data_IF_172847693081
#
_entry.id   IF_172847693081
#
_cell.length_a   1.000
_cell.length_b   1.000
_cell.length_c   1.000
_cell.angle_alpha   90.00
_cell.angle_beta   90.00
_cell.angle_gamma   90.00
#
_symmetry.space_group_name_H-M   'P 1'
#
loop_
_entity.id
_entity.type
_entity.pdbx_description
1 polymer ?
2 polymer ?
3 non-polymer ?
4 water ?
#
# COMPACT_ATOMS: atom_id res chain seq x y z
N UNK A 26 -16.77 1.96 -22.24
CA UNK A 26 -15.63 1.30 -21.56
C UNK A 26 -14.60 2.30 -20.99
N UNK A 27 -13.45 1.81 -20.51
CA UNK A 27 -12.25 2.67 -20.31
C UNK A 27 -10.98 1.81 -20.43
N UNK A 28 -9.90 2.43 -20.01
CA UNK A 28 -8.50 1.97 -20.12
C UNK A 28 -8.36 0.49 -19.71
N UNK A 29 -7.73 -0.35 -20.52
CA UNK A 29 -7.62 -1.79 -20.23
C UNK A 29 -6.74 -2.05 -19.00
N UNK A 30 -5.63 -1.32 -18.83
CA UNK A 30 -4.75 -1.55 -17.66
C UNK A 30 -5.59 -1.31 -16.40
N UNK A 31 -6.31 -0.22 -16.40
CA UNK A 31 -7.16 0.11 -15.20
C UNK A 31 -8.15 -1.05 -14.99
N UNK A 32 -8.81 -1.54 -16.03
CA UNK A 32 -9.77 -2.67 -15.90
C UNK A 32 -9.06 -3.90 -15.36
N UNK A 33 -7.87 -4.19 -15.83
CA UNK A 33 -7.05 -5.34 -15.44
C UNK A 33 -6.67 -5.24 -13.93
N UNK A 34 -6.27 -4.06 -13.50
CA UNK A 34 -5.91 -3.88 -12.08
C UNK A 34 -7.17 -4.05 -11.23
N UNK A 35 -8.33 -3.61 -11.68
CA UNK A 35 -9.53 -3.83 -10.87
C UNK A 35 -9.72 -5.35 -10.68
N UNK A 36 -9.59 -6.15 -11.73
CA UNK A 36 -9.85 -7.62 -11.56
C UNK A 36 -8.75 -8.30 -10.74
N UNK A 37 -7.53 -7.74 -10.68
CA UNK A 37 -6.39 -8.27 -9.91
C UNK A 37 -6.58 -7.95 -8.42
N UNK A 38 -7.54 -7.11 -8.07
CA UNK A 38 -7.66 -6.60 -6.67
C UNK A 38 -7.79 -7.81 -5.74
N UNK A 39 -6.93 -7.98 -4.73
CA UNK A 39 -7.16 -9.02 -3.71
C UNK A 39 -8.50 -8.86 -2.97
N UNK A 40 -8.97 -10.01 -2.47
CA UNK A 40 -10.12 -10.12 -1.58
C UNK A 40 -9.79 -9.46 -0.25
N UNK A 41 -10.87 -9.07 0.41
CA UNK A 41 -10.80 -8.47 1.77
C UNK A 41 -10.13 -9.50 2.72
N UNK A 42 -9.40 -9.00 3.71
CA UNK A 42 -8.75 -9.84 4.76
C UNK A 42 -9.27 -9.34 6.10
N UNK A 43 -9.70 -10.27 6.95
CA UNK A 43 -10.15 -9.93 8.34
C UNK A 43 -8.91 -9.88 9.22
N UNK A 44 -8.98 -8.99 10.25
CA UNK A 44 -7.87 -8.86 11.22
C UNK A 44 -7.90 -10.00 12.26
N UNK A 45 -9.08 -10.36 12.69
CA UNK A 45 -9.28 -11.46 13.68
C UNK A 45 -8.43 -11.19 14.93
N UNK A 46 -8.63 -10.02 15.58
CA UNK A 46 -7.98 -9.88 16.88
C UNK A 46 -8.47 -11.02 17.81
N UNK A 47 -7.55 -11.44 18.66
CA UNK A 47 -7.78 -12.58 19.59
C UNK A 47 -8.73 -12.11 20.68
N UNK A 48 -9.97 -12.61 20.76
CA UNK A 48 -10.98 -12.16 21.71
C UNK A 48 -10.64 -12.62 23.15
N UNK A 49 -9.67 -13.51 23.30
CA UNK A 49 -9.26 -14.03 24.63
C UNK A 49 -8.21 -13.12 25.23
N UNK A 50 -7.60 -12.21 24.46
CA UNK A 50 -6.40 -11.44 24.90
C UNK A 50 -6.92 -10.09 25.40
N UNK A 51 -6.50 -9.66 26.61
CA UNK A 51 -6.87 -8.34 27.07
C UNK A 51 -6.38 -7.25 26.12
N UNK A 52 -7.20 -6.24 25.98
CA UNK A 52 -6.85 -5.09 25.09
C UNK A 52 -5.58 -4.42 25.66
N UNK A 53 -4.67 -4.05 24.76
CA UNK A 53 -3.34 -3.49 25.10
C UNK A 53 -2.72 -2.95 23.83
N UNK A 54 -1.68 -2.15 23.97
CA UNK A 54 -0.82 -1.75 22.82
C UNK A 54 -0.24 -2.98 22.16
N UNK A 55 0.23 -3.95 22.93
CA UNK A 55 0.88 -5.16 22.37
C UNK A 55 -0.16 -5.89 21.53
N UNK A 56 -1.36 -6.06 22.05
CA UNK A 56 -2.41 -6.76 21.28
C UNK A 56 -2.66 -6.03 19.95
N UNK A 57 -2.88 -4.71 20.00
CA UNK A 57 -3.22 -3.91 18.79
C UNK A 57 -2.07 -4.07 17.78
N UNK A 58 -0.84 -3.89 18.22
CA UNK A 58 0.33 -3.92 17.31
C UNK A 58 0.50 -5.33 16.75
N UNK A 59 0.30 -6.35 17.59
CA UNK A 59 0.36 -7.75 17.13
C UNK A 59 -0.68 -7.98 16.02
N UNK A 60 -1.90 -7.57 16.26
CA UNK A 60 -2.99 -7.74 15.33
C UNK A 60 -2.63 -7.05 14.00
N UNK A 61 -2.15 -5.82 14.08
CA UNK A 61 -1.81 -5.10 12.83
C UNK A 61 -0.67 -5.78 12.09
N UNK A 62 0.39 -6.20 12.78
CA UNK A 62 1.52 -6.83 12.10
C UNK A 62 1.13 -8.17 11.51
N UNK A 63 0.29 -8.95 12.19
CA UNK A 63 -0.23 -10.22 11.63
C UNK A 63 -1.05 -9.94 10.36
N UNK A 64 -1.91 -8.93 10.37
CA UNK A 64 -2.75 -8.56 9.21
C UNK A 64 -1.83 -8.14 8.04
N UNK A 65 -0.80 -7.36 8.33
CA UNK A 65 0.14 -6.88 7.28
C UNK A 65 0.90 -8.04 6.66
N UNK A 66 1.35 -9.00 7.47
CA UNK A 66 2.06 -10.21 7.01
C UNK A 66 1.17 -10.95 6.01
N UNK A 67 -0.11 -11.12 6.32
CA UNK A 67 -1.06 -11.81 5.42
C UNK A 67 -1.29 -10.98 4.14
N UNK A 68 -1.43 -9.67 4.27
CA UNK A 68 -1.70 -8.84 3.09
C UNK A 68 -0.45 -8.82 2.21
N UNK A 69 0.74 -8.88 2.79
CA UNK A 69 1.99 -8.93 1.98
C UNK A 69 1.95 -10.11 1.02
N UNK A 70 1.41 -11.26 1.43
CA UNK A 70 1.39 -12.45 0.53
C UNK A 70 0.61 -12.06 -0.72
N UNK A 71 -0.56 -11.47 -0.57
CA UNK A 71 -1.46 -11.18 -1.71
C UNK A 71 -0.91 -10.01 -2.50
N UNK A 72 -0.19 -9.10 -1.86
CA UNK A 72 0.47 -8.01 -2.63
C UNK A 72 1.50 -8.59 -3.61
N UNK A 73 2.29 -9.51 -3.18
CA UNK A 73 3.30 -10.16 -4.07
C UNK A 73 2.55 -10.77 -5.24
N UNK A 74 1.45 -11.51 -5.00
CA UNK A 74 0.70 -12.16 -6.10
C UNK A 74 0.08 -11.12 -7.03
N UNK A 75 -0.45 -10.03 -6.47
CA UNK A 75 -1.05 -8.91 -7.21
C UNK A 75 -0.03 -8.27 -8.13
N UNK A 76 1.19 -8.07 -7.66
CA UNK A 76 2.18 -7.30 -8.44
C UNK A 76 2.48 -8.06 -9.74
N UNK A 77 2.42 -9.38 -9.68
CA UNK A 77 2.70 -10.20 -10.89
C UNK A 77 1.68 -9.93 -11.98
N UNK A 78 0.47 -9.45 -11.69
CA UNK A 78 -0.57 -9.13 -12.68
C UNK A 78 -0.26 -7.82 -13.41
N UNK A 79 0.65 -6.99 -12.88
CA UNK A 79 0.90 -5.65 -13.47
C UNK A 79 1.72 -5.83 -14.73
N UNK A 80 1.25 -5.35 -15.90
CA UNK A 80 1.99 -5.60 -17.15
C UNK A 80 3.46 -5.16 -17.07
N UNK A 81 4.39 -6.06 -17.38
CA UNK A 81 5.83 -5.77 -17.37
C UNK A 81 6.52 -6.07 -16.06
N UNK A 82 5.81 -6.14 -14.94
CA UNK A 82 6.47 -6.38 -13.65
C UNK A 82 7.24 -7.70 -13.66
N UNK A 83 6.59 -8.80 -14.04
CA UNK A 83 7.20 -10.14 -13.98
C UNK A 83 8.34 -10.29 -14.97
N UNK A 84 8.46 -9.39 -15.93
CA UNK A 84 9.52 -9.39 -16.96
C UNK A 84 10.80 -8.71 -16.42
N UNK A 85 10.70 -7.94 -15.33
CA UNK A 85 11.92 -7.44 -14.64
C UNK A 85 12.66 -8.62 -14.06
N UNK A 86 13.92 -8.43 -13.72
CA UNK A 86 14.73 -9.42 -12.96
C UNK A 86 14.06 -9.65 -11.61
N UNK A 87 14.17 -10.86 -11.09
CA UNK A 87 13.70 -11.11 -9.70
C UNK A 87 14.31 -10.10 -8.74
N UNK A 88 15.55 -9.66 -8.94
CA UNK A 88 16.19 -8.67 -8.05
C UNK A 88 15.36 -7.37 -8.12
N UNK A 89 15.05 -6.92 -9.32
CA UNK A 89 14.30 -5.63 -9.48
C UNK A 89 12.87 -5.81 -8.94
N UNK A 90 12.25 -6.96 -9.09
CA UNK A 90 10.89 -7.16 -8.52
C UNK A 90 10.98 -7.04 -6.99
N UNK A 91 12.00 -7.68 -6.41
CA UNK A 91 12.21 -7.60 -4.95
C UNK A 91 12.45 -6.13 -4.54
N UNK A 92 13.29 -5.39 -5.27
CA UNK A 92 13.65 -4.00 -4.91
C UNK A 92 12.39 -3.09 -4.87
N UNK A 93 11.55 -3.25 -5.87
CA UNK A 93 10.35 -2.41 -6.00
C UNK A 93 9.46 -2.75 -4.82
N UNK A 94 9.27 -4.04 -4.54
CA UNK A 94 8.38 -4.41 -3.43
C UNK A 94 8.97 -4.01 -2.08
N UNK A 95 10.28 -4.16 -1.88
CA UNK A 95 10.94 -3.77 -0.63
C UNK A 95 10.83 -2.26 -0.39
N UNK A 96 10.79 -1.46 -1.46
CA UNK A 96 10.61 0.01 -1.30
C UNK A 96 9.15 0.39 -1.14
N UNK A 97 8.21 -0.30 -1.78
CA UNK A 97 6.80 0.16 -1.91
C UNK A 97 5.82 -0.51 -0.96
N UNK A 98 6.18 -1.63 -0.30
CA UNK A 98 5.17 -2.49 0.38
C UNK A 98 4.32 -1.65 1.35
N UNK A 99 4.94 -0.79 2.13
CA UNK A 99 4.18 -0.05 3.17
C UNK A 99 3.30 1.02 2.50
N UNK A 100 3.71 1.63 1.38
CA UNK A 100 2.82 2.53 0.65
C UNK A 100 1.59 1.74 0.17
N UNK A 101 1.79 0.52 -0.32
CA UNK A 101 0.66 -0.30 -0.83
C UNK A 101 -0.29 -0.64 0.34
N UNK A 102 0.27 -1.04 1.46
CA UNK A 102 -0.56 -1.33 2.67
C UNK A 102 -1.33 -0.06 3.05
N UNK A 103 -0.68 1.10 3.14
CA UNK A 103 -1.35 2.33 3.63
C UNK A 103 -2.40 2.75 2.63
N UNK A 104 -2.15 2.68 1.32
CA UNK A 104 -3.16 3.15 0.36
C UNK A 104 -4.40 2.29 0.54
N UNK A 105 -4.28 1.00 0.88
CA UNK A 105 -5.45 0.12 1.14
C UNK A 105 -6.24 0.64 2.33
N UNK A 106 -5.53 0.92 3.42
CA UNK A 106 -6.23 1.40 4.65
C UNK A 106 -6.95 2.73 4.30
N UNK A 107 -6.27 3.60 3.56
CA UNK A 107 -6.83 4.91 3.17
C UNK A 107 -8.12 4.69 2.36
N UNK A 108 -8.07 3.89 1.31
CA UNK A 108 -9.23 3.64 0.41
C UNK A 108 -10.42 3.08 1.22
N UNK A 109 -10.14 2.11 2.08
CA UNK A 109 -11.19 1.47 2.90
C UNK A 109 -11.83 2.49 3.83
N UNK A 110 -11.14 3.59 4.14
CA UNK A 110 -11.58 4.57 5.14
C UNK A 110 -12.34 5.76 4.54
N UNK A 111 -12.48 5.88 3.23
CA UNK A 111 -13.01 7.12 2.60
C UNK A 111 -14.47 7.43 3.01
N UNK A 112 -15.27 6.43 3.34
CA UNK A 112 -16.69 6.67 3.67
C UNK A 112 -16.83 6.86 5.20
N UNK A 113 -15.75 6.79 5.94
CA UNK A 113 -15.70 6.88 7.43
C UNK A 113 -15.24 8.27 7.87
N UNK A 114 -15.44 8.58 9.14
CA UNK A 114 -15.06 9.89 9.70
C UNK A 114 -14.11 9.69 10.87
N UNK A 115 -12.90 10.12 10.71
CA UNK A 115 -11.85 10.12 11.74
C UNK A 115 -11.57 8.71 12.25
N UNK A 116 -11.74 7.70 11.37
CA UNK A 116 -11.61 6.28 11.72
C UNK A 116 -10.85 5.61 10.60
N UNK A 117 -9.95 4.69 10.94
CA UNK A 117 -9.20 3.93 9.90
C UNK A 117 -9.67 2.49 9.85
N UNK A 118 -10.11 2.09 8.67
CA UNK A 118 -10.64 0.71 8.48
C UNK A 118 -9.46 -0.20 8.10
N UNK A 119 -8.67 -0.67 9.07
CA UNK A 119 -7.62 -1.65 8.79
C UNK A 119 -8.26 -2.91 8.16
N UNK A 120 -9.43 -3.26 8.67
CA UNK A 120 -10.24 -4.40 8.22
C UNK A 120 -11.67 -4.19 8.68
N UNK A 121 -12.61 -4.96 8.14
CA UNK A 121 -14.03 -4.71 8.47
C UNK A 121 -14.21 -4.95 9.99
N UNK A 122 -13.39 -5.82 10.56
CA UNK A 122 -13.48 -6.14 12.02
C UNK A 122 -12.36 -5.42 12.77
N UNK A 123 -11.76 -4.38 12.19
CA UNK A 123 -10.68 -3.69 12.92
C UNK A 123 -10.64 -2.22 12.46
N UNK A 124 -11.51 -1.42 13.05
CA UNK A 124 -11.69 0.01 12.71
C UNK A 124 -11.14 0.80 13.90
N UNK A 125 -10.09 1.55 13.67
CA UNK A 125 -9.37 2.28 14.76
C UNK A 125 -9.82 3.74 14.81
N UNK A 126 -10.36 4.15 15.97
CA UNK A 126 -10.70 5.55 16.27
C UNK A 126 -9.49 6.14 17.00
N UNK A 127 -9.61 7.41 17.36
CA UNK A 127 -8.49 8.18 17.93
C UNK A 127 -8.06 7.56 19.26
N UNK A 128 -9.01 7.18 20.12
CA UNK A 128 -8.68 6.49 21.40
C UNK A 128 -7.83 5.25 21.16
N UNK A 129 -8.23 4.39 20.21
CA UNK A 129 -7.52 3.13 19.92
C UNK A 129 -6.14 3.50 19.39
N UNK A 130 -6.04 4.54 18.55
CA UNK A 130 -4.71 4.91 18.02
C UNK A 130 -3.82 5.31 19.19
N UNK A 131 -4.32 6.15 20.09
CA UNK A 131 -3.53 6.58 21.28
C UNK A 131 -3.13 5.34 22.10
N UNK A 132 -4.05 4.42 22.34
CA UNK A 132 -3.78 3.18 23.15
C UNK A 132 -2.69 2.36 22.46
N UNK A 133 -2.60 2.37 21.12
CA UNK A 133 -1.60 1.56 20.39
C UNK A 133 -0.26 2.30 20.13
N UNK A 134 -0.14 3.58 20.54
CA UNK A 134 1.04 4.41 20.26
C UNK A 134 1.13 4.87 18.80
N UNK A 135 0.01 4.84 18.09
CA UNK A 135 -0.06 5.16 16.64
C UNK A 135 -0.76 6.50 16.38
N UNK A 136 -0.93 7.39 17.35
CA UNK A 136 -1.72 8.61 17.08
C UNK A 136 -1.08 9.43 15.95
N UNK A 137 0.23 9.65 16.00
CA UNK A 137 0.90 10.55 15.02
C UNK A 137 0.83 9.89 13.62
N UNK A 138 1.11 8.59 13.57
CA UNK A 138 1.08 7.85 12.28
C UNK A 138 -0.36 7.83 11.74
N UNK A 139 -1.34 7.51 12.59
CA UNK A 139 -2.73 7.35 12.10
C UNK A 139 -3.27 8.73 11.73
N UNK A 140 -2.81 9.78 12.40
CA UNK A 140 -3.23 11.14 11.99
C UNK A 140 -2.70 11.46 10.59
N UNK A 141 -1.48 11.04 10.29
CA UNK A 141 -0.94 11.29 8.94
C UNK A 141 -1.74 10.45 7.92
N UNK A 142 -2.13 9.21 8.26
CA UNK A 142 -3.00 8.41 7.34
C UNK A 142 -4.32 9.14 7.14
N UNK A 143 -4.91 9.70 8.19
CA UNK A 143 -6.15 10.47 8.07
C UNK A 143 -5.96 11.73 7.22
N UNK A 144 -4.78 12.32 7.17
CA UNK A 144 -4.50 13.46 6.26
C UNK A 144 -4.57 12.95 4.80
N UNK A 145 -4.11 11.71 4.54
CA UNK A 145 -4.24 11.13 3.18
C UNK A 145 -5.71 10.93 2.85
N UNK A 146 -6.46 10.40 3.81
CA UNK A 146 -7.93 10.20 3.65
C UNK A 146 -8.60 11.54 3.32
N UNK A 147 -8.32 12.57 4.11
CA UNK A 147 -8.98 13.87 3.95
C UNK A 147 -8.79 14.36 2.52
N UNK A 148 -7.57 14.24 1.97
CA UNK A 148 -7.29 14.77 0.65
C UNK A 148 -8.03 13.94 -0.40
N UNK A 149 -8.01 12.61 -0.27
CA UNK A 149 -8.69 11.77 -1.27
C UNK A 149 -10.22 11.93 -1.15
N UNK A 150 -10.75 12.20 0.03
CA UNK A 150 -12.23 12.46 0.10
C UNK A 150 -12.57 13.72 -0.70
N UNK A 151 -11.78 14.77 -0.53
CA UNK A 151 -12.04 16.04 -1.26
C UNK A 151 -11.94 15.81 -2.77
N UNK A 152 -11.01 14.95 -3.22
CA UNK A 152 -10.82 14.66 -4.66
C UNK A 152 -11.82 13.62 -5.15
N UNK A 153 -12.61 13.01 -4.27
CA UNK A 153 -13.55 11.92 -4.62
C UNK A 153 -12.80 10.80 -5.35
N UNK A 154 -11.76 10.31 -4.70
CA UNK A 154 -10.98 9.19 -5.23
C UNK A 154 -11.89 7.99 -5.58
N UNK A 155 -11.75 7.51 -6.83
CA UNK A 155 -12.47 6.33 -7.35
C UNK A 155 -11.66 5.05 -7.20
N UNK A 156 -12.33 3.90 -7.12
CA UNK A 156 -11.59 2.65 -7.04
C UNK A 156 -10.60 2.51 -8.22
N UNK A 157 -10.98 2.94 -9.42
CA UNK A 157 -10.12 2.87 -10.61
C UNK A 157 -8.82 3.66 -10.33
N UNK A 158 -8.97 4.81 -9.71
CA UNK A 158 -7.81 5.69 -9.41
C UNK A 158 -6.93 5.09 -8.33
N UNK A 159 -7.55 4.58 -7.27
CA UNK A 159 -6.83 3.87 -6.21
C UNK A 159 -5.94 2.74 -6.74
N UNK A 160 -6.50 1.82 -7.54
CA UNK A 160 -5.70 0.66 -7.98
C UNK A 160 -4.56 1.14 -8.89
N UNK A 161 -4.83 2.20 -9.66
CA UNK A 161 -3.79 2.73 -10.59
C UNK A 161 -2.71 3.40 -9.77
N UNK A 162 -3.07 4.09 -8.71
CA UNK A 162 -2.03 4.73 -7.87
C UNK A 162 -1.23 3.68 -7.09
N UNK A 163 -1.82 2.55 -6.68
CA UNK A 163 -1.07 1.49 -6.01
C UNK A 163 0.01 1.00 -6.94
N UNK A 164 -0.34 0.77 -8.20
CA UNK A 164 0.63 0.26 -9.18
C UNK A 164 1.71 1.31 -9.47
N UNK A 165 1.33 2.57 -9.55
CA UNK A 165 2.32 3.66 -9.80
C UNK A 165 3.23 3.77 -8.61
N UNK A 166 2.69 3.66 -7.40
CA UNK A 166 3.56 3.72 -6.20
C UNK A 166 4.59 2.59 -6.17
N UNK A 167 4.20 1.38 -6.59
CA UNK A 167 5.15 0.27 -6.71
C UNK A 167 6.24 0.61 -7.73
N UNK A 168 5.85 1.08 -8.90
CA UNK A 168 6.80 1.33 -10.00
C UNK A 168 7.71 2.51 -9.69
N UNK A 169 7.19 3.53 -8.99
CA UNK A 169 7.87 4.81 -8.73
C UNK A 169 8.47 4.80 -7.31
N UNK A 170 8.87 3.65 -6.75
CA UNK A 170 9.20 3.59 -5.31
C UNK A 170 10.64 4.00 -5.04
N UNK A 171 11.47 4.27 -6.05
CA UNK A 171 12.79 4.96 -5.86
C UNK A 171 13.76 4.08 -5.07
N UNK A 172 13.70 2.76 -5.29
CA UNK A 172 14.76 1.88 -4.75
C UNK A 172 16.15 2.36 -5.20
N UNK A 173 17.11 2.30 -4.28
CA UNK A 173 18.51 2.63 -4.70
C UNK A 173 19.17 1.39 -5.33
N UNK A 174 18.48 0.26 -5.46
CA UNK A 174 19.14 -1.01 -5.86
C UNK A 174 18.75 -1.50 -7.25
N UNK A 175 18.08 -0.68 -8.07
CA UNK A 175 17.54 -1.10 -9.36
C UNK A 175 18.69 -1.43 -10.28
N UNK A 176 18.58 -2.56 -10.94
CA UNK A 176 19.52 -3.02 -12.02
C UNK A 176 19.15 -2.36 -13.35
N UNK A 177 17.92 -2.51 -13.77
CA UNK A 177 17.48 -2.04 -15.10
C UNK A 177 16.66 -0.75 -14.90
N UNK A 178 17.38 0.35 -14.81
CA UNK A 178 16.80 1.69 -14.56
C UNK A 178 15.81 1.99 -15.68
N UNK A 179 16.17 1.71 -16.93
CA UNK A 179 15.31 2.01 -18.09
C UNK A 179 14.02 1.19 -18.05
N UNK A 180 14.06 -0.09 -17.70
CA UNK A 180 12.84 -0.94 -17.70
C UNK A 180 11.88 -0.44 -16.62
N UNK A 181 12.43 -0.01 -15.51
CA UNK A 181 11.57 0.48 -14.39
C UNK A 181 10.95 1.83 -14.81
N UNK A 182 11.72 2.68 -15.50
CA UNK A 182 11.13 3.92 -16.05
C UNK A 182 10.02 3.60 -17.05
N UNK A 183 10.19 2.58 -17.90
CA UNK A 183 9.15 2.21 -18.89
C UNK A 183 7.90 1.72 -18.15
N UNK A 184 8.04 0.96 -17.06
CA UNK A 184 6.88 0.51 -16.26
C UNK A 184 6.17 1.75 -15.67
N UNK A 185 6.93 2.69 -15.11
CA UNK A 185 6.30 3.96 -14.62
C UNK A 185 5.50 4.59 -15.76
N UNK A 186 6.09 4.66 -16.94
CA UNK A 186 5.49 5.36 -18.10
C UNK A 186 4.18 4.68 -18.51
N UNK A 187 4.22 3.35 -18.55
CA UNK A 187 3.01 2.56 -18.93
C UNK A 187 1.87 2.85 -17.98
N UNK A 188 2.15 2.89 -16.68
CA UNK A 188 1.10 3.07 -15.65
C UNK A 188 0.63 4.52 -15.56
N UNK A 189 1.57 5.47 -15.67
CA UNK A 189 1.22 6.89 -15.83
C UNK A 189 0.30 7.11 -17.03
N UNK A 190 0.66 6.53 -18.17
CA UNK A 190 -0.17 6.63 -19.38
C UNK A 190 -1.58 6.09 -19.09
N UNK A 191 -1.67 4.97 -18.36
CA UNK A 191 -3.00 4.40 -18.05
C UNK A 191 -3.81 5.39 -17.21
N UNK A 192 -3.21 5.98 -16.18
CA UNK A 192 -3.89 7.01 -15.36
C UNK A 192 -4.32 8.19 -16.21
N UNK A 193 -3.41 8.68 -17.04
CA UNK A 193 -3.72 9.87 -17.85
C UNK A 193 -4.86 9.58 -18.86
N UNK A 194 -4.84 8.38 -19.47
CA UNK A 194 -5.88 7.95 -20.41
C UNK A 194 -7.20 7.86 -19.66
N UNK A 195 -7.20 7.19 -18.52
CA UNK A 195 -8.41 7.09 -17.66
C UNK A 195 -9.02 8.45 -17.41
N UNK A 196 -8.19 9.39 -16.93
CA UNK A 196 -8.69 10.71 -16.56
C UNK A 196 -9.18 11.50 -17.78
N UNK A 197 -8.53 11.30 -18.91
CA UNK A 197 -8.90 12.04 -20.13
C UNK A 197 -10.31 11.63 -20.56
N UNK A 198 -10.67 10.37 -20.35
CA UNK A 198 -12.01 9.84 -20.69
C UNK A 198 -13.07 10.06 -19.64
N UNK A 199 -12.74 9.91 -18.38
CA UNK A 199 -13.75 9.84 -17.30
C UNK A 199 -13.93 11.21 -16.64
N UNK A 200 -12.94 12.11 -16.82
CA UNK A 200 -12.91 13.39 -16.09
C UNK A 200 -12.51 14.55 -17.02
N UNK A 201 -13.34 14.78 -18.03
CA UNK A 201 -13.14 15.88 -18.98
C UNK A 201 -13.31 17.25 -18.31
N UNK A 202 -14.01 17.33 -17.19
CA UNK A 202 -14.28 18.58 -16.46
C UNK A 202 -12.96 19.13 -15.86
N UNK A 203 -12.00 18.24 -15.62
CA UNK A 203 -10.74 18.66 -14.96
C UNK A 203 -9.55 18.06 -15.73
N UNK A 204 -9.00 18.72 -16.74
CA UNK A 204 -7.91 18.19 -17.54
C UNK A 204 -6.60 17.94 -16.78
N UNK A 205 -6.51 18.45 -15.56
CA UNK A 205 -5.29 18.31 -14.72
C UNK A 205 -5.55 17.29 -13.61
N UNK A 206 -6.64 16.52 -13.68
CA UNK A 206 -6.90 15.59 -12.54
C UNK A 206 -5.81 14.51 -12.40
N UNK A 207 -5.24 13.98 -13.49
CA UNK A 207 -4.17 12.97 -13.38
C UNK A 207 -3.01 13.56 -12.59
N UNK A 208 -2.64 14.80 -12.90
CA UNK A 208 -1.53 15.39 -12.14
C UNK A 208 -1.88 15.63 -10.70
N UNK A 209 -3.12 15.98 -10.39
CA UNK A 209 -3.54 16.13 -8.99
C UNK A 209 -3.36 14.77 -8.29
N UNK A 210 -3.70 13.67 -8.96
CA UNK A 210 -3.54 12.36 -8.33
C UNK A 210 -2.04 12.10 -8.09
N UNK A 211 -1.20 12.40 -9.08
CA UNK A 211 0.25 12.20 -8.92
C UNK A 211 0.73 13.05 -7.73
N UNK A 212 0.17 14.24 -7.53
CA UNK A 212 0.62 15.16 -6.45
C UNK A 212 0.26 14.61 -5.06
N UNK A 213 -0.53 13.53 -4.93
CA UNK A 213 -0.83 12.90 -3.62
C UNK A 213 0.27 11.94 -3.23
N UNK A 214 1.17 11.55 -4.16
CA UNK A 214 2.19 10.52 -3.85
C UNK A 214 3.22 10.98 -2.82
N UNK A 215 3.62 12.27 -2.73
CA UNK A 215 4.60 12.64 -1.71
C UNK A 215 4.09 12.38 -0.29
N UNK A 216 2.84 12.66 0.03
CA UNK A 216 2.36 12.38 1.39
C UNK A 216 2.31 10.87 1.66
N UNK A 217 2.01 10.09 0.64
CA UNK A 217 2.03 8.63 0.82
C UNK A 217 3.45 8.16 1.12
N UNK A 218 4.44 8.67 0.35
CA UNK A 218 5.86 8.37 0.61
C UNK A 218 6.26 8.75 2.05
N UNK A 219 5.89 9.94 2.46
CA UNK A 219 6.23 10.49 3.81
C UNK A 219 5.60 9.61 4.87
N UNK A 220 4.35 9.24 4.70
CA UNK A 220 3.63 8.50 5.74
C UNK A 220 4.20 7.09 5.80
N UNK A 221 4.49 6.50 4.65
CA UNK A 221 5.08 5.14 4.54
C UNK A 221 6.41 5.07 5.27
N UNK A 222 7.25 6.07 5.01
CA UNK A 222 8.63 6.04 5.59
C UNK A 222 8.51 6.16 7.11
N UNK A 223 7.57 6.96 7.63
CA UNK A 223 7.34 7.11 9.09
C UNK A 223 6.88 5.76 9.64
N UNK A 224 5.99 5.09 8.94
CA UNK A 224 5.41 3.81 9.42
C UNK A 224 6.51 2.76 9.48
N UNK A 225 7.35 2.68 8.46
CA UNK A 225 8.44 1.66 8.44
C UNK A 225 9.37 1.94 9.63
N UNK A 226 9.71 3.19 9.85
CA UNK A 226 10.61 3.59 10.97
C UNK A 226 9.96 3.17 12.30
N UNK A 227 8.67 3.44 12.46
CA UNK A 227 7.89 3.19 13.70
C UNK A 227 7.89 1.68 13.97
N UNK A 228 7.58 0.88 12.94
CA UNK A 228 7.49 -0.59 13.15
C UNK A 228 8.87 -1.23 13.26
N UNK A 229 9.87 -0.66 12.61
CA UNK A 229 11.28 -1.10 12.81
C UNK A 229 11.62 -0.95 14.30
N UNK A 230 11.21 0.14 14.92
CA UNK A 230 11.59 0.41 16.33
C UNK A 230 10.84 -0.59 17.21
N UNK A 231 9.57 -0.85 16.91
CA UNK A 231 8.79 -1.92 17.61
C UNK A 231 9.52 -3.25 17.45
N UNK A 232 10.08 -3.55 16.28
CA UNK A 232 10.85 -4.79 16.06
C UNK A 232 12.05 -4.83 17.01
N UNK A 233 12.82 -3.76 17.11
CA UNK A 233 14.02 -3.70 17.99
C UNK A 233 13.61 -3.86 19.47
N UNK A 234 12.50 -3.27 19.90
CA UNK A 234 12.06 -3.34 21.31
C UNK A 234 11.63 -4.78 21.68
N UNK A 235 11.27 -5.61 20.70
CA UNK A 235 11.19 -7.09 20.86
C UNK A 235 9.95 -7.57 21.60
N UNK A 236 8.98 -6.69 21.88
CA UNK A 236 7.77 -7.04 22.68
C UNK A 236 6.58 -7.45 21.79
N UNK A 237 6.67 -7.26 20.47
CA UNK A 237 5.55 -7.58 19.54
C UNK A 237 6.03 -8.64 18.56
N UNK A 238 5.42 -9.84 18.61
CA UNK A 238 5.79 -10.92 17.70
C UNK A 238 5.45 -10.55 16.26
N UNK A 239 6.36 -10.88 15.36
CA UNK A 239 6.21 -10.57 13.93
C UNK A 239 6.51 -11.82 13.12
N UNK A 240 5.74 -12.09 12.08
CA UNK A 240 5.93 -13.25 11.18
C UNK A 240 7.03 -12.98 10.14
N UNK A 241 7.44 -14.04 9.46
CA UNK A 241 8.68 -14.08 8.62
C UNK A 241 8.64 -13.05 7.49
N UNK A 242 7.56 -13.00 6.73
CA UNK A 242 7.53 -12.12 5.54
C UNK A 242 7.53 -10.65 6.01
N UNK A 243 6.64 -10.30 6.94
CA UNK A 243 6.66 -8.93 7.51
C UNK A 243 8.06 -8.54 7.98
N UNK A 244 8.76 -9.39 8.74
CA UNK A 244 10.12 -9.08 9.24
C UNK A 244 11.11 -8.92 8.09
N UNK A 245 10.94 -9.69 7.02
CA UNK A 245 11.82 -9.62 5.83
C UNK A 245 11.68 -8.22 5.22
N UNK A 246 10.44 -7.72 5.15
CA UNK A 246 10.18 -6.42 4.48
C UNK A 246 10.62 -5.30 5.40
N UNK A 247 10.47 -5.45 6.72
CA UNK A 247 10.95 -4.42 7.67
C UNK A 247 12.46 -4.32 7.67
N UNK A 248 13.17 -5.42 7.45
CA UNK A 248 14.64 -5.48 7.63
C UNK A 248 15.31 -5.06 6.32
N UNK A 249 14.57 -4.86 5.23
CA UNK A 249 15.16 -4.56 3.90
C UNK A 249 15.94 -3.24 3.96
N UNK A 250 17.12 -3.16 3.32
CA UNK A 250 17.97 -1.94 3.30
C UNK A 250 17.41 -0.89 2.32
N UNK A 251 17.05 0.29 2.83
CA UNK A 251 16.38 1.41 2.07
C UNK A 251 16.95 2.75 2.51
N UNK B 2 16.87 -18.89 2.90
CA UNK B 2 16.82 -17.91 1.78
C UNK B 2 15.44 -17.25 1.76
N UNK B 3 15.37 -16.08 1.13
CA UNK B 3 14.26 -15.10 1.14
C UNK B 3 12.87 -15.77 0.97
N UNK B 4 11.89 -15.44 1.81
CA UNK B 4 10.49 -15.83 1.56
C UNK B 4 9.92 -14.97 0.41
N UNK B 5 10.31 -13.70 0.35
CA UNK B 5 9.84 -12.82 -0.76
C UNK B 5 10.25 -13.43 -2.10
N UNK B 6 11.50 -13.87 -2.23
CA UNK B 6 12.00 -14.50 -3.48
C UNK B 6 11.20 -15.78 -3.75
N UNK B 7 10.99 -16.61 -2.72
CA UNK B 7 10.21 -17.86 -2.89
C UNK B 7 8.83 -17.52 -3.47
N UNK B 8 8.14 -16.52 -2.91
CA UNK B 8 6.75 -16.20 -3.36
C UNK B 8 6.77 -15.56 -4.76
N UNK B 9 7.80 -14.80 -5.12
CA UNK B 9 7.92 -14.27 -6.50
C UNK B 9 8.16 -15.39 -7.52
N UNK B 10 8.75 -16.50 -7.12
CA UNK B 10 9.05 -17.65 -8.03
C UNK B 10 7.84 -18.58 -8.21
N UNK B 11 6.74 -18.41 -7.48
CA UNK B 11 5.46 -19.16 -7.69
C UNK B 11 4.75 -18.68 -8.97
X LIG C 1 -1.76 -3.69 8.39
X LIG C 1 -2.52 -3.44 7.27
X LIG C 1 -2.23 -2.19 6.81
X LIG C 1 -0.57 -0.38 7.74
X LIG C 1 0.32 -0.14 8.76
X LIG C 1 0.59 -1.12 9.71
X LIG C 1 -0.05 -2.35 9.69
X LIG C 1 -0.97 -2.58 8.66
X LIG C 1 -1.26 -1.61 7.68
#
# INVERSE_FOLDING_TARGET
MGSSHHHHHHSSGLVPRGSHMPAKKPYNKIVSHLLVAEPEKIYAMPDPTVPDSDIKALTTLCDLADRELVVIIGWAKHIPGFSTLSLADQMSLLQSAWMEILILGVVYRSLSFEDELVYADDYIMDEDQSKLAGLLDLNNAILQLVKKYKSMKLEKEEFVTLKAIALANSDSMHIEDVEAVQKLQDVLHEALQDYEAGQHMEDPRRAGKMLMTLPLLRQTSTKAVQHFYNIKLEGKVPMHKLFLEMLEAKV
NNSLLLHLLKSQTIP
IND N1 C2 C3 C4 C5 C6 C7 C8 C9
#
